data_IF_338680656171
#
_entry.id   IF_338680656171
#
_cell.length_a   1.000
_cell.length_b   1.000
_cell.length_c   1.000
_cell.angle_alpha   90.00
_cell.angle_beta   90.00
_cell.angle_gamma   90.00
#
_symmetry.space_group_name_H-M   'P 1'
#
loop_
_entity.id
_entity.type
_entity.pdbx_description
1 polymer ?
#
# COMPACT_ATOMS: atom_id res chain seq x y z
N UNK A 1 -10.16 0.58 -18.49
CA UNK A 1 -10.64 -0.52 -18.06
C UNK A 1 -10.79 -1.54 -19.06
N UNK A 2 -10.27 -2.40 -19.24
CA UNK A 2 -10.26 -3.66 -20.48
C UNK A 2 -10.17 -4.86 -19.67
N UNK A 3 -10.96 -5.83 -20.65
CA UNK A 3 -11.59 -7.46 -19.63
C UNK A 3 -11.95 -7.12 -18.23
N UNK A 4 -12.84 -5.72 -18.07
CA UNK A 4 -13.40 -5.76 -16.82
C UNK A 4 -12.45 -5.43 -15.60
N UNK A 5 -11.01 -5.48 -15.70
CA UNK A 5 -10.22 -4.52 -15.15
C UNK A 5 -9.71 -3.16 -15.12
N UNK A 6 -9.21 -2.39 -14.18
CA UNK A 6 -8.96 -1.14 -13.63
C UNK A 6 -7.46 -1.47 -14.34
N UNK A 7 -6.83 -0.78 -15.41
CA UNK A 7 -5.70 -1.13 -16.50
C UNK A 7 -4.73 -0.12 -15.53
N UNK A 8 -4.90 0.75 -15.49
CA UNK A 8 -4.30 2.53 -14.94
C UNK A 8 -5.72 3.71 -14.41
N UNK A 9 -4.75 4.16 -13.53
CA UNK A 9 -6.01 5.10 -12.58
C UNK A 9 -4.68 6.41 -12.76
N UNK A 10 -5.59 7.98 -13.36
CA UNK A 10 -5.08 8.90 -13.77
C UNK A 10 -5.08 9.82 -12.09
N UNK A 11 -4.28 10.53 -11.27
CA UNK A 11 -4.39 10.97 -10.56
C UNK A 11 -3.35 12.26 -10.57
N UNK A 12 -4.22 13.32 -10.27
CA UNK A 12 -3.68 14.66 -10.15
C UNK A 12 -3.44 15.73 -8.86
N UNK A 13 -2.54 15.94 -8.13
CA UNK A 13 -2.02 16.36 -7.11
C UNK A 13 -1.62 17.66 -7.64
N UNK A 14 -1.23 18.42 -6.16
CA UNK A 14 -1.33 20.09 -6.70
C UNK A 14 0.29 20.14 -6.78
N UNK A 15 1.30 19.26 -6.90
CA UNK A 15 2.61 19.61 -7.42
C UNK A 15 2.90 18.55 -8.95
N UNK A 16 1.73 17.57 -9.14
CA UNK A 16 2.44 16.47 -9.88
C UNK A 16 1.32 16.09 -10.22
N UNK A 17 1.35 15.37 -11.32
CA UNK A 17 0.19 14.28 -11.99
C UNK A 17 0.58 12.41 -11.94
N UNK A 18 -0.25 11.85 -11.85
CA UNK A 18 0.50 10.38 -12.30
C UNK A 18 -0.45 9.38 -12.87
N UNK A 19 0.26 8.17 -13.53
CA UNK A 19 -0.48 7.71 -14.17
C UNK A 19 0.16 5.64 -13.05
N UNK A 20 -1.07 6.01 -12.40
CA UNK A 20 -0.79 4.32 -11.38
C UNK A 20 -1.28 2.55 -12.01
N UNK A 21 -0.33 1.68 -11.89
CA UNK A 21 -0.93 0.77 -12.62
C UNK A 21 -1.67 -0.37 -11.60
N UNK A 22 -2.43 -0.43 -11.70
CA UNK A 22 -3.21 -1.86 -10.47
C UNK A 22 -2.61 -2.92 -10.67
N UNK A 23 -1.98 -3.89 -11.43
CA UNK A 23 -0.93 -5.19 -11.26
C UNK A 23 0.49 -4.66 -11.59
N UNK A 24 0.56 -3.42 -11.18
CA UNK A 24 2.57 -2.91 -11.08
C UNK A 24 3.09 -4.18 -10.78
N UNK A 25 3.25 -5.30 -10.01
CA UNK A 25 4.17 -6.56 -9.74
C UNK A 25 4.12 -7.19 -10.58
N UNK A 26 2.90 -7.35 -11.76
CA UNK A 26 3.72 -7.81 -12.65
C UNK A 26 4.20 -7.38 -14.46
N UNK A 27 4.63 -6.19 -14.24
CA UNK A 27 5.22 -4.91 -15.03
C UNK A 27 6.61 -5.46 -14.71
N UNK A 28 7.23 -5.53 -16.38
CA UNK A 28 8.67 -5.96 -15.80
C UNK A 28 9.42 -4.59 -15.84
N UNK A 29 9.12 -3.23 -16.14
CA UNK A 29 9.52 -2.10 -16.03
C UNK A 29 11.23 -1.67 -16.84
N UNK A 30 11.38 -2.32 -18.00
CA UNK A 30 12.23 -2.66 -18.68
C UNK A 30 12.72 -0.82 -18.82
N UNK A 31 12.39 0.24 -18.84
CA UNK A 31 12.90 1.28 -18.88
C UNK A 31 13.18 2.12 -17.11
N UNK A 32 13.14 1.39 -16.02
CA UNK A 32 13.29 1.57 -14.17
C UNK A 32 12.39 3.07 -14.17
N UNK A 33 11.15 3.25 -14.94
CA UNK A 33 10.16 4.64 -14.47
C UNK A 33 8.96 4.19 -14.28
N UNK A 34 8.98 3.10 -12.89
CA UNK A 34 7.73 3.00 -11.88
C UNK A 34 8.50 3.45 -11.04
N UNK A 35 7.68 4.26 -10.22
CA UNK A 35 8.13 4.37 -8.73
C UNK A 35 7.28 4.07 -7.91
N UNK A 36 7.81 4.15 -6.22
CA UNK A 36 7.12 3.57 -5.65
C UNK A 36 6.20 5.08 -5.11
N UNK A 37 4.71 5.17 -4.48
CA UNK A 37 3.93 6.06 -4.04
C UNK A 37 4.79 6.77 -2.94
N UNK A 38 5.14 5.57 -2.03
CA UNK A 38 5.69 6.16 -0.56
C UNK A 38 6.31 4.85 -0.40
N UNK A 39 6.91 4.78 1.44
CA UNK A 39 8.29 3.68 1.52
C UNK A 39 7.35 2.53 1.97
N UNK A 40 5.76 2.16 2.20
CA UNK A 40 5.12 1.51 2.31
C UNK A 40 4.13 0.74 1.05
N UNK A 41 4.75 1.06 -0.05
CA UNK A 41 4.88 0.60 -1.27
C UNK A 41 5.53 -0.60 -1.63
N UNK A 42 4.92 -1.47 -1.85
CA UNK A 42 5.49 -2.96 -2.19
C UNK A 42 6.41 -3.00 -3.74
N UNK A 43 5.73 -2.57 -4.30
CA UNK A 43 6.52 -2.47 -6.18
C UNK A 43 6.29 -0.91 -5.99
N UNK A 44 6.82 -0.73 -7.21
CA UNK A 44 7.09 0.84 -8.24
C UNK A 44 5.25 0.40 -8.87
N UNK A 45 4.83 0.94 -8.52
CA UNK A 45 3.15 1.23 -9.51
C UNK A 45 2.52 2.48 -10.01
N UNK A 46 3.61 3.02 -10.29
CA UNK A 46 3.49 4.75 -10.95
C UNK A 46 4.94 5.39 -11.84
N UNK A 47 4.17 6.46 -12.94
CA UNK A 47 5.07 7.47 -13.42
C UNK A 47 4.74 8.84 -13.15
N UNK A 48 5.14 8.83 -12.38
CA UNK A 48 5.24 10.48 -12.04
C UNK A 48 5.44 11.86 -13.13
N UNK A 49 5.08 12.79 -13.01
CA UNK A 49 4.64 13.71 -14.21
C UNK A 49 4.85 15.21 -13.31
N UNK A 50 6.02 16.08 -13.86
CA UNK A 50 6.23 17.07 -13.35
C UNK A 50 5.66 18.40 -14.24
N UNK A 51 5.47 18.04 -15.16
CA UNK A 51 5.57 18.88 -16.10
C UNK A 51 4.92 18.09 -17.56
N UNK A 52 4.12 18.88 -18.22
CA UNK A 52 2.86 18.22 -19.10
C UNK A 52 3.79 17.80 -20.73
N UNK A 53 5.15 18.37 -20.70
CA UNK A 53 5.64 18.44 -22.07
C UNK A 53 5.98 16.73 -22.06
N UNK A 54 6.63 16.44 -20.77
CA UNK A 54 7.04 14.87 -20.89
C UNK A 54 6.25 14.22 -20.98
N UNK A 55 4.56 14.09 -20.80
CA UNK A 55 3.79 13.50 -21.37
C UNK A 55 4.07 12.90 -23.36
N UNK A 56 4.31 13.83 -24.08
CA UNK A 56 4.24 13.94 -25.04
C UNK A 56 5.78 13.00 -25.90
N UNK A 57 6.72 13.09 -25.06
CA UNK A 57 8.08 12.92 -25.19
C UNK A 57 7.85 11.29 -24.55
N UNK A 58 7.62 10.82 -23.60
CA UNK A 58 6.96 9.58 -23.28
C UNK A 58 6.02 8.56 -23.63
N UNK A 59 5.41 9.27 -24.59
CA UNK A 59 4.63 8.75 -25.37
C UNK A 59 4.83 6.99 -25.65
N UNK A 60 5.72 6.91 -26.44
CA UNK A 60 5.89 5.96 -27.04
C UNK A 60 6.13 4.43 -25.79
N UNK A 61 6.25 5.15 -24.71
CA UNK A 61 6.92 3.85 -23.60
C UNK A 61 5.81 4.08 -22.51
N UNK A 62 4.86 5.07 -22.96
CA UNK A 62 3.14 5.04 -22.08
C UNK A 62 2.71 3.69 -22.11
N UNK A 63 2.55 3.87 -23.74
CA UNK A 63 2.00 2.93 -24.47
C UNK A 63 2.02 0.91 -24.45
N UNK A 64 3.72 1.32 -24.26
CA UNK A 64 4.18 0.05 -24.16
C UNK A 64 3.62 -0.62 -22.97
N UNK A 65 3.95 0.50 -22.04
CA UNK A 65 3.45 -0.09 -20.23
C UNK A 65 1.83 -0.47 -19.65
N UNK A 66 1.02 0.37 -21.62
CA UNK A 66 -0.27 -0.16 -21.78
C UNK A 66 -0.46 -1.00 -21.85
N UNK A 67 -0.03 -1.45 -23.13
CA UNK A 67 -0.34 -2.62 -23.94
C UNK A 67 0.30 -3.63 -23.48
N UNK A 68 1.20 -4.04 -22.44
CA UNK A 68 1.57 -4.68 -21.44
C UNK A 68 0.95 -4.67 -20.42
N UNK A 69 0.32 -4.16 -19.76
CA UNK A 69 -0.58 -4.06 -18.80
C UNK A 69 -1.99 -4.73 -19.27
N UNK A 70 -2.32 -4.49 -20.56
CA UNK A 70 -3.59 -4.97 -21.20
C UNK A 70 -3.40 -6.21 -21.35
N UNK A 71 -2.32 -6.43 -21.68
CA UNK A 71 -2.00 -8.20 -22.15
C UNK A 71 -2.23 -9.04 -21.17
N UNK A 72 -1.82 -8.34 -20.17
CA UNK A 72 -1.71 -9.31 -18.72
C UNK A 72 -3.88 -9.67 -18.05
N UNK A 73 -4.18 -8.57 -18.41
CA UNK A 73 -5.95 -8.38 -18.59
C UNK A 73 -6.02 -9.17 -19.31
N UNK A 74 -5.98 -9.63 -20.77
CA UNK A 74 -7.11 -10.19 -21.31
C UNK A 74 -6.42 -11.31 -21.31
N UNK A 75 -5.20 -12.25 -20.75
CA UNK A 75 -4.18 -13.37 -20.19
C UNK A 75 -5.30 -13.64 -19.28
N UNK A 76 -6.00 -13.25 -18.75
CA UNK A 76 -6.49 -13.25 -17.04
C UNK A 76 -5.91 -13.27 -15.84
N UNK A 77 -4.37 -13.30 -16.21
CA UNK A 77 -3.32 -12.85 -14.73
C UNK A 77 -3.47 -12.10 -14.07
N UNK A 78 -3.38 -12.50 -12.81
CA UNK A 78 -3.32 -11.80 -11.93
C UNK A 78 -1.99 -11.18 -11.31
N UNK A 79 -1.57 -10.35 -10.14
CA UNK A 79 -0.42 -10.14 -9.10
C UNK A 79 -0.46 -10.94 -8.39
N UNK A 80 0.55 -12.18 -7.76
CA UNK A 80 0.26 -13.25 -6.62
C UNK A 80 0.15 -12.21 -5.27
N UNK A 81 -0.41 -12.56 -4.55
CA UNK A 81 -0.77 -11.73 -3.18
C UNK A 81 0.33 -12.23 -2.51
N UNK A 82 1.06 -10.87 -2.25
CA UNK A 82 2.49 -11.64 -1.34
C UNK A 82 2.17 -10.91 0.04
N UNK A 83 2.09 -11.77 0.76
CA UNK A 83 1.78 -12.23 2.58
C UNK A 83 3.19 -12.15 3.01
N UNK A 84 3.68 -10.29 3.08
CA UNK A 84 4.88 -9.67 3.76
C UNK A 84 4.58 -10.14 5.38
N UNK A 85 5.23 -10.75 6.23
CA UNK A 85 5.11 -10.91 7.78
C UNK A 85 5.70 -9.51 8.34
N UNK A 86 4.67 -8.88 9.03
CA UNK A 86 5.09 -8.02 9.46
C UNK A 86 5.43 -8.13 11.21
N UNK A 87 6.95 -7.61 11.12
CA UNK A 87 7.34 -7.40 13.00
C UNK A 87 6.65 -6.51 13.59
N UNK A 88 5.69 -7.38 14.94
CA UNK A 88 4.99 -6.60 15.34
C UNK A 88 6.29 -5.67 16.71
N UNK A 89 6.02 -4.61 16.95
CA UNK A 89 6.77 -3.88 18.03
C UNK A 89 6.69 -4.27 19.16
N UNK A 90 7.94 -4.06 19.78
CA UNK A 90 7.86 -4.89 21.36
C UNK A 90 6.47 -4.50 21.86
N UNK A 91 6.35 -3.24 22.04
CA UNK A 91 5.22 -2.81 22.87
C UNK A 91 3.86 -2.71 22.43
N UNK A 92 3.97 -3.48 21.05
CA UNK A 92 2.74 -3.93 20.76
C UNK A 92 2.04 -5.52 21.00
N UNK A 93 3.73 -6.24 21.23
CA UNK A 93 3.88 -7.62 21.47
C UNK A 93 3.73 -7.81 22.94
N UNK A 94 4.16 -6.96 23.89
CA UNK A 94 4.00 -6.74 25.32
C UNK A 94 2.74 -6.56 25.67
N UNK A 95 1.40 -5.41 24.82
CA UNK A 95 0.28 -5.17 25.55
C UNK A 95 -0.34 -6.73 25.35
N UNK A 96 0.10 -7.32 24.05
CA UNK A 96 -0.88 -8.46 23.14
C UNK A 96 -0.69 -9.68 24.58
N UNK A 97 0.55 -9.75 25.08
CA UNK A 97 0.70 -10.83 26.13
C UNK A 97 -0.07 -10.21 27.36
N UNK A 98 -0.13 -8.85 27.81
CA UNK A 98 -1.03 -8.53 29.16
C UNK A 98 -2.29 -8.27 29.09
N UNK A 99 -3.05 -8.63 27.71
CA UNK A 99 -4.58 -7.97 27.80
C UNK A 99 -5.10 -8.97 26.70
N UNK A 100 -5.58 -10.25 27.32
CA UNK A 100 -6.38 -11.19 26.30
C UNK A 100 -6.94 -10.30 25.30
N UNK A 101 -8.09 -9.33 25.92
CA UNK A 101 -8.96 -8.99 24.95
C UNK A 101 -8.32 -8.39 24.00
N UNK A 102 -7.37 -8.09 24.23
CA UNK A 102 -6.73 -6.90 23.10
C UNK A 102 -6.36 -8.10 21.81
N UNK A 103 -5.78 -9.16 22.64
CA UNK A 103 -4.73 -10.05 22.05
C UNK A 103 -5.43 -10.37 20.47
N UNK A 104 -7.37 -11.04 21.34
CA UNK A 104 -8.30 -11.76 20.67
C UNK A 104 -8.75 -10.85 19.66
N UNK A 105 -8.98 -9.65 19.92
CA UNK A 105 -9.45 -8.58 19.20
C UNK A 105 -8.04 -8.18 17.76
N UNK A 106 -7.14 -8.08 18.29
CA UNK A 106 -6.14 -8.03 17.18
C UNK A 106 -5.92 -9.32 16.36
N UNK A 107 -5.83 -9.94 17.01
CA UNK A 107 -6.23 -11.27 15.92
C UNK A 107 -6.94 -12.02 15.18
N UNK A 108 -8.12 -11.30 15.36
CA UNK A 108 -9.38 -10.92 14.36
C UNK A 108 -9.42 -10.24 13.00
N UNK A 109 -8.67 -8.96 13.70
CA UNK A 109 -8.61 -8.05 12.68
C UNK A 109 -8.43 -9.14 11.33
N UNK A 110 -8.60 -8.17 10.03
CA UNK A 110 -8.01 -9.00 8.82
C UNK A 110 -6.40 -8.34 8.56
N UNK A 111 -5.71 -9.15 8.10
CA UNK A 111 -4.38 -8.72 7.92
C UNK A 111 -3.81 -7.43 7.30
N UNK A 112 -4.66 -6.86 6.82
CA UNK A 112 -4.29 -5.46 6.13
C UNK A 112 -4.80 -4.26 7.85
N UNK A 113 -5.96 -4.19 8.23
CA UNK A 113 -5.95 -3.80 9.23
C UNK A 113 -5.01 -4.12 10.92
N UNK A 114 -4.33 -5.39 10.70
CA UNK A 114 -3.14 -5.37 11.84
C UNK A 114 -2.09 -4.83 11.02
N UNK A 115 -1.57 -4.73 10.07
CA UNK A 115 -0.62 -3.72 9.47
C UNK A 115 -1.09 -2.48 9.49
N UNK A 116 -2.20 -1.74 9.74
CA UNK A 116 -2.35 -0.63 9.82
C UNK A 116 -1.75 -0.36 11.29
N UNK A 117 -2.32 -1.00 12.24
CA UNK A 117 -1.54 -0.86 13.36
C UNK A 117 -0.27 -0.92 13.65
N UNK A 118 0.37 -1.97 12.97
CA UNK A 118 2.26 -1.60 13.07
C UNK A 118 2.79 -0.50 12.58
N UNK A 119 1.77 -0.15 11.23
CA UNK A 119 2.51 1.19 10.83
C UNK A 119 2.35 2.62 11.03
N UNK A 120 1.07 2.40 11.87
CA UNK A 120 1.15 3.72 12.61
C UNK A 120 2.15 3.29 13.80
N UNK A 121 2.51 2.34 14.57
CA UNK A 121 3.59 2.82 16.03
C UNK A 121 4.56 2.78 15.13
N UNK A 122 5.11 1.80 14.09
CA UNK A 122 6.70 2.28 13.75
C UNK A 122 6.91 3.72 13.53
N UNK A 123 6.20 4.50 12.39
CA UNK A 123 5.90 6.02 12.44
C UNK A 123 6.56 6.54 14.05
N UNK A 124 5.87 6.33 15.13
CA UNK A 124 6.92 6.77 16.39
C UNK A 124 8.12 6.08 17.31
N UNK A 125 9.16 7.12 17.20
CA UNK A 125 10.38 6.31 17.00
C UNK A 125 10.32 6.49 18.87
N UNK A 126 9.99 7.22 20.01
CA UNK A 126 9.72 7.05 21.29
C UNK A 126 8.92 6.06 21.62
N UNK A 127 9.21 4.96 22.45
CA UNK A 127 8.43 4.00 22.78
C UNK A 127 7.61 4.56 24.33
N UNK A 128 7.93 5.41 25.21
CA UNK A 128 6.86 6.27 25.80
C UNK A 128 5.69 6.80 24.90
N UNK A 129 5.92 7.53 24.04
CA UNK A 129 4.92 7.72 23.12
C UNK A 129 4.11 6.73 22.18
N UNK A 130 4.52 5.72 21.77
CA UNK A 130 4.12 4.43 21.03
C UNK A 130 3.56 3.28 22.08
N UNK A 131 3.77 3.50 23.37
CA UNK A 131 2.70 2.86 24.86
C UNK A 131 1.45 3.64 24.52
N UNK A 132 1.66 5.32 24.84
CA UNK A 132 0.60 6.21 24.90
C UNK A 132 -0.13 5.94 24.19
N UNK A 133 0.25 5.85 22.43
CA UNK A 133 -0.71 5.95 21.09
C UNK A 133 -1.51 4.33 21.15
N UNK A 134 -1.13 3.44 21.62
CA UNK A 134 -1.43 2.16 22.02
C UNK A 134 -2.78 2.04 22.53
N UNK A 135 -2.53 2.65 23.69
CA UNK A 135 -3.53 3.21 24.46
C UNK A 135 -5.12 3.54 23.81
N UNK A 136 -4.56 4.50 22.90
CA UNK A 136 -5.60 5.03 22.14
C UNK A 136 -5.69 3.98 21.32
N UNK A 137 -5.55 3.57 20.54
CA UNK A 137 -6.06 2.31 19.32
C UNK A 137 -6.37 1.06 20.08
N UNK A 138 -6.72 0.82 21.39
CA UNK A 138 -6.99 -0.40 21.89
C UNK A 138 -8.47 0.01 21.56
N UNK A 139 -9.06 0.79 21.76
CA UNK A 139 -10.72 0.96 21.24
C UNK A 139 -11.13 0.91 19.98
N UNK A 140 -10.69 1.21 19.40
CA UNK A 140 -10.43 0.57 17.63
C UNK A 140 -10.14 -0.85 17.10
N UNK A 141 -9.29 -1.22 18.24
CA UNK A 141 -8.59 -2.68 17.95
C UNK A 141 -9.84 -3.09 18.70
N UNK A 142 -10.77 -3.11 19.58
CA UNK A 142 -11.85 -3.96 19.79
C UNK A 142 -13.03 -3.70 19.20
N UNK A 143 -13.29 -2.11 18.71
CA UNK A 143 -13.90 -2.01 17.58
C UNK A 143 -14.18 -3.09 15.88
N UNK A 144 -13.14 -3.70 15.99
CA UNK A 144 -12.79 -4.17 14.81
C UNK A 144 -12.26 -3.09 14.01
N UNK A 145 -11.49 -2.05 14.10
CA UNK A 145 -11.04 -1.06 13.14
C UNK A 145 -10.16 -1.00 12.44
N UNK A 146 -9.47 -0.60 11.52
CA UNK A 146 -8.10 -0.16 11.63
C UNK A 146 -7.75 0.95 11.73
N UNK A 147 -6.07 1.35 12.43
CA UNK A 147 -5.71 2.77 13.14
C UNK A 147 -6.25 3.97 12.50
N UNK A 148 -6.26 4.17 11.18
CA UNK A 148 -6.97 5.17 10.29
C UNK A 148 -8.18 5.39 9.75
N UNK A 149 -8.95 3.75 10.55
CA UNK A 149 -10.64 4.07 10.07
C UNK A 149 -11.14 4.88 11.30
N UNK A 150 -12.60 5.57 10.76
CA UNK A 150 -13.11 6.11 11.58
C UNK A 150 -14.40 5.70 12.79
#
# INVERSE_FOLDING_TARGET
MHAGRNIVIIGALRGDFRLSFFNAALMKDLNGLLEKQGPNTRHADMIRFTDNSKVAEMKPVILSYLKEAIGYADAGIKAPKETGEIELPVELLEALDCDPELAEAFHSLTPGRQRSYVINLMLIKSSQARLRRLGKLRVKIIAGKGANER
#
